data_IF_677317951163
#
_entry.id   IF_677317951163
#
_cell.length_a   1.000
_cell.length_b   1.000
_cell.length_c   1.000
_cell.angle_alpha   90.00
_cell.angle_beta   90.00
_cell.angle_gamma   90.00
#
_symmetry.space_group_name_H-M   'P 1'
#
loop_
_entity.id
_entity.type
_entity.pdbx_description
1 polymer ?
#
# COMPACT_ATOMS: atom_id res chain seq x y z
N UNK A 1 -20.24 20.54 21.56
CA UNK A 1 -20.58 19.77 20.71
C UNK A 1 -19.73 19.58 19.75
N UNK A 2 -18.93 18.71 19.66
CA UNK A 2 -17.92 19.29 18.67
C UNK A 2 -18.14 18.04 17.50
N UNK A 3 -18.36 18.47 16.20
CA UNK A 3 -17.98 18.40 14.84
C UNK A 3 -17.12 17.27 14.90
N UNK A 4 -17.41 16.02 14.70
CA UNK A 4 -16.40 14.93 14.47
C UNK A 4 -15.65 15.19 13.22
N UNK A 5 -14.64 15.62 12.79
CA UNK A 5 -13.89 15.91 11.51
C UNK A 5 -13.52 14.43 10.67
N UNK A 6 -13.91 14.48 9.40
CA UNK A 6 -13.44 13.40 8.93
C UNK A 6 -11.73 12.92 8.49
N UNK A 7 -11.23 11.43 8.56
CA UNK A 7 -10.16 11.41 8.21
C UNK A 7 -10.12 10.44 7.42
N UNK A 8 -9.32 10.55 6.09
CA UNK A 8 -9.32 10.42 4.60
C UNK A 8 -8.48 9.28 4.25
N UNK A 9 -8.95 7.92 4.35
CA UNK A 9 -8.33 6.78 3.79
C UNK A 9 -8.21 6.77 2.84
N UNK A 10 -7.31 6.23 1.41
CA UNK A 10 -6.67 6.37 0.73
C UNK A 10 -5.82 4.59 0.42
N UNK A 11 -7.23 3.75 -0.20
CA UNK A 11 -6.54 2.26 -0.21
C UNK A 11 -6.32 1.90 -2.15
N UNK A 12 -5.25 1.18 -2.50
CA UNK A 12 -4.72 0.65 -3.60
C UNK A 12 -5.53 -0.47 -3.96
N UNK A 13 -6.48 -1.26 -2.97
CA UNK A 13 -7.39 -2.13 -3.78
C UNK A 13 -8.35 -1.47 -4.74
N UNK A 14 -8.71 -1.75 -6.04
CA UNK A 14 -9.57 -1.62 -6.97
C UNK A 14 -11.45 -1.33 -6.43
N UNK A 15 -10.83 -0.88 -5.16
CA UNK A 15 -12.50 0.07 -4.39
C UNK A 15 -12.37 1.00 -3.48
N UNK A 16 -12.51 2.19 -4.24
CA UNK A 16 -13.40 3.50 -3.29
C UNK A 16 -12.13 3.88 -2.38
N UNK A 17 -11.02 5.41 -3.00
CA UNK A 17 -11.00 6.25 -2.09
C UNK A 17 -12.26 6.02 -1.16
N UNK A 18 -11.83 6.51 0.33
CA UNK A 18 -13.25 6.74 1.46
C UNK A 18 -12.88 7.84 2.36
N UNK A 19 -13.40 8.59 2.64
CA UNK A 19 -13.81 9.39 4.12
C UNK A 19 -14.44 8.63 4.98
N UNK A 20 -13.91 8.26 5.90
CA UNK A 20 -14.42 7.94 7.02
C UNK A 20 -14.21 8.94 8.11
N UNK A 21 -15.64 9.27 8.73
CA UNK A 21 -16.22 10.05 9.36
C UNK A 21 -16.45 9.13 10.86
N UNK A 22 -15.80 9.97 11.62
CA UNK A 22 -16.15 9.27 13.32
C UNK A 22 -17.72 9.66 13.59
N UNK A 23 -18.27 8.02 13.97
CA UNK A 23 -19.39 7.80 14.37
C UNK A 23 -20.28 8.90 14.68
N UNK A 24 -21.81 8.49 14.19
CA UNK A 24 -22.68 9.57 13.93
C UNK A 24 -23.13 10.04 12.58
N UNK A 25 -23.07 9.91 11.62
CA UNK A 25 -24.10 10.02 10.23
C UNK A 25 -24.52 8.55 9.54
N UNK A 26 -25.76 9.19 8.99
CA UNK A 26 -25.96 8.01 8.52
C UNK A 26 -25.41 7.37 7.40
N UNK A 27 -25.26 5.98 6.83
CA UNK A 27 -25.03 5.54 5.88
C UNK A 27 -26.13 5.98 4.90
N UNK A 28 -26.06 6.63 4.09
CA UNK A 28 -26.97 6.51 2.65
C UNK A 28 -26.47 5.51 1.80
N UNK A 29 -27.06 4.50 1.47
CA UNK A 29 -26.59 3.61 0.42
C UNK A 29 -25.80 4.37 -1.11
N UNK A 30 -25.11 4.14 -1.86
CA UNK A 30 -25.02 4.27 -3.08
C UNK A 30 -25.28 3.21 -3.65
N UNK A 31 -26.79 3.08 -3.85
CA UNK A 31 -27.96 2.00 -4.98
C UNK A 31 -28.16 2.78 -5.83
N UNK A 32 -28.43 3.81 -6.41
CA UNK A 32 -28.27 5.23 -7.31
C UNK A 32 -27.41 5.29 -8.56
N UNK A 33 -26.29 4.67 -8.78
CA UNK A 33 -25.31 4.13 -9.90
C UNK A 33 -25.54 3.05 -10.55
N UNK A 34 -25.90 3.42 -12.02
CA UNK A 34 -25.47 1.97 -12.54
C UNK A 34 -24.47 1.19 -12.66
N UNK A 35 -24.90 -0.14 -12.25
CA UNK A 35 -23.61 -0.97 -12.39
C UNK A 35 -22.82 -1.46 -13.66
N UNK A 36 -21.49 -0.95 -13.40
CA UNK A 36 -20.94 -1.37 -15.11
C UNK A 36 -20.64 -2.41 -15.28
N UNK A 37 -21.68 -3.04 -16.08
CA UNK A 37 -21.30 -4.68 -16.89
C UNK A 37 -20.72 -4.19 -17.53
N UNK A 38 -19.39 -5.49 -18.27
CA UNK A 38 -18.53 -5.52 -19.28
C UNK A 38 -19.24 -6.04 -20.04
N UNK A 39 -19.16 -5.21 -21.33
CA UNK A 39 -19.94 -5.60 -23.03
C UNK A 39 -18.63 -5.28 -23.78
N UNK A 40 -19.11 -5.58 -24.79
CA UNK A 40 -17.73 -5.91 -26.10
C UNK A 40 -17.28 -4.84 -26.62
N UNK A 41 -16.28 -3.83 -26.97
CA UNK A 41 -16.49 -2.38 -27.39
C UNK A 41 -16.50 -3.38 -29.53
N UNK A 42 -17.47 -2.68 -29.53
CA UNK A 42 -17.96 -2.46 -30.86
C UNK A 42 -18.99 -0.98 -31.29
N UNK A 43 -18.55 0.26 -31.14
CA UNK A 43 -18.71 0.98 -32.24
C UNK A 43 -18.52 2.61 -31.37
N UNK A 44 -18.06 3.57 -32.68
CA UNK A 44 -17.29 4.17 -32.72
C UNK A 44 -17.13 6.13 -31.76
N UNK A 45 -16.50 5.92 -30.76
CA UNK A 45 -16.10 7.62 -30.25
C UNK A 45 -16.73 8.52 -30.54
N UNK A 46 -17.59 9.35 -29.81
CA UNK A 46 -17.67 10.63 -30.03
C UNK A 46 -16.72 11.12 -28.42
N UNK A 47 -16.15 12.26 -29.17
CA UNK A 47 -15.25 13.32 -28.10
C UNK A 47 -15.94 13.82 -27.33
N UNK A 48 -16.72 13.27 -26.03
CA UNK A 48 -16.41 14.20 -24.68
C UNK A 48 -15.74 13.55 -23.55
N UNK A 49 -14.69 14.46 -23.31
CA UNK A 49 -14.01 14.08 -22.14
C UNK A 49 -14.66 13.77 -20.51
N UNK A 50 -15.22 12.97 -20.58
CA UNK A 50 -15.21 12.66 -18.95
C UNK A 50 -14.33 13.10 -18.15
N UNK A 51 -14.36 14.18 -17.11
CA UNK A 51 -13.41 14.22 -16.59
C UNK A 51 -13.20 13.17 -15.73
N UNK A 52 -12.22 12.50 -15.31
CA UNK A 52 -11.35 11.92 -14.38
C UNK A 52 -11.18 12.75 -12.89
N UNK A 53 -11.27 12.39 -11.86
CA UNK A 53 -12.31 13.27 -10.76
C UNK A 53 -10.46 14.10 -10.34
N UNK A 54 -9.64 14.91 -11.30
CA UNK A 54 -8.81 15.80 -10.71
C UNK A 54 -9.37 17.39 -9.96
N UNK A 55 -10.70 17.02 -9.52
CA UNK A 55 -11.22 18.12 -8.97
C UNK A 55 -11.57 18.00 -7.77
N UNK A 56 -11.30 17.11 -6.52
CA UNK A 56 -11.62 16.67 -5.52
C UNK A 56 -10.44 17.69 -4.55
N UNK A 57 -9.37 17.87 -5.08
CA UNK A 57 -8.47 18.41 -4.32
C UNK A 57 -8.94 19.92 -4.60
N UNK A 58 -9.49 20.34 -5.33
CA UNK A 58 -9.49 21.78 -5.71
C UNK A 58 -11.58 22.44 -4.87
N UNK A 59 -11.89 21.56 -4.35
CA UNK A 59 -12.80 21.97 -3.21
C UNK A 59 -12.18 22.24 -1.90
N UNK A 60 -11.71 22.88 -1.68
CA UNK A 60 -10.78 24.01 -0.48
C UNK A 60 -11.67 23.63 0.81
N UNK A 61 -13.16 23.28 1.08
CA UNK A 61 -13.76 23.51 1.99
C UNK A 61 -14.07 21.45 2.52
N UNK A 62 -13.02 20.64 1.46
CA UNK A 62 -12.96 19.12 1.86
C UNK A 62 -11.22 19.21 2.24
N UNK A 63 -10.37 19.91 2.10
CA UNK A 63 -9.11 19.66 2.51
C UNK A 63 -9.20 20.48 4.27
N UNK A 64 -10.25 21.54 4.15
CA UNK A 64 -10.27 22.12 5.20
C UNK A 64 -10.84 21.14 6.37
N UNK A 65 -11.94 20.64 6.16
CA UNK A 65 -12.58 19.62 7.48
C UNK A 65 -11.69 18.64 7.53
N UNK A 66 -11.03 17.84 6.32
CA UNK A 66 -9.73 16.66 7.07
C UNK A 66 -8.72 16.71 8.13
N UNK A 67 -8.77 16.07 9.11
CA UNK A 67 -7.86 16.19 10.19
C UNK A 67 -6.50 15.61 9.69
N UNK A 68 -6.58 14.56 9.15
CA UNK A 68 -5.55 13.87 8.40
C UNK A 68 -6.06 12.89 7.30
N UNK A 69 -4.77 12.78 6.61
CA UNK A 69 -4.87 11.53 5.46
C UNK A 69 -3.90 10.32 5.54
N UNK A 70 -4.14 9.08 5.51
CA UNK A 70 -3.35 8.24 5.21
C UNK A 70 -3.75 7.34 4.39
N UNK A 71 -2.59 6.56 3.26
CA UNK A 71 -2.82 5.72 2.60
C UNK A 71 -1.97 4.47 2.75
N UNK A 72 -2.56 3.17 2.26
CA UNK A 72 -1.88 1.82 2.50
C UNK A 72 -0.54 1.52 0.92
N UNK A 73 0.25 1.77 1.23
CA UNK A 73 1.81 1.29 0.35
C UNK A 73 1.61 2.67 -0.34
N UNK A 74 1.44 1.81 -1.92
CA UNK A 74 1.13 3.06 -3.06
C UNK A 74 0.39 4.69 -3.14
N UNK A 75 -0.70 3.87 -1.83
CA UNK A 75 -2.01 5.20 -1.65
C UNK A 75 -1.23 6.19 -0.53
N UNK A 76 -0.39 5.92 -0.33
CA UNK A 76 0.51 6.71 0.55
C UNK A 76 0.79 8.77 -0.45
N UNK A 77 1.37 8.13 -1.88
CA UNK A 77 1.42 9.30 -2.77
C UNK A 77 0.41 9.70 -3.13
N UNK A 78 -0.93 9.21 -3.04
CA UNK A 78 -2.22 9.56 -3.11
C UNK A 78 -2.49 10.59 -2.20
N UNK A 79 -2.63 10.25 -1.21
CA UNK A 79 -2.54 10.98 0.29
C UNK A 79 -1.81 12.07 0.36
N UNK A 80 -0.26 12.05 0.51
CA UNK A 80 0.37 12.96 -0.19
C UNK A 80 0.24 14.31 -1.40
N UNK A 81 0.01 14.06 -2.61
CA UNK A 81 -0.98 14.51 -3.39
C UNK A 81 -2.01 14.81 -2.86
N UNK A 82 -3.19 14.30 -2.27
CA UNK A 82 -4.46 14.67 -1.34
C UNK A 82 -4.22 15.98 -0.57
N UNK A 83 -2.48 15.86 0.36
CA UNK A 83 -2.70 17.09 1.06
C UNK A 83 -1.77 18.16 0.70
N UNK A 84 -1.32 18.45 -0.88
CA UNK A 84 -0.84 19.46 -1.80
C UNK A 84 0.36 19.06 -1.18
N UNK A 85 1.13 18.31 -1.21
CA UNK A 85 2.44 17.55 -0.65
C UNK A 85 3.36 17.49 -2.34
N UNK A 86 2.48 17.29 -3.17
CA UNK A 86 3.23 16.99 -4.51
C UNK A 86 2.16 16.78 -5.37
N UNK A 87 2.63 17.76 -6.66
CA UNK A 87 1.43 17.42 -8.06
C UNK A 87 1.31 16.10 -8.06
N UNK A 88 -0.18 15.95 -8.67
CA UNK A 88 -0.71 14.76 -9.36
C UNK A 88 0.59 14.26 -10.24
N UNK A 89 0.59 15.29 -11.17
CA UNK A 89 1.91 14.34 -12.58
C UNK A 89 3.03 14.14 -12.03
N UNK A 90 3.67 14.31 -10.97
CA UNK A 90 5.22 13.67 -10.18
C UNK A 90 4.58 12.96 -9.48
N UNK A 91 3.22 12.93 -8.73
CA UNK A 91 3.12 11.58 -7.51
C UNK A 91 2.65 10.54 -8.73
N UNK A 92 2.04 10.71 -9.68
CA UNK A 92 1.66 9.70 -10.70
C UNK A 92 3.16 9.15 -11.68
N UNK A 93 4.16 9.86 -11.87
CA UNK A 93 5.25 9.58 -12.19
C UNK A 93 6.14 8.77 -10.93
N UNK A 94 5.86 9.33 -9.96
CA UNK A 94 7.13 8.37 -8.74
C UNK A 94 6.04 7.18 -8.74
N UNK A 95 5.10 7.00 -8.66
CA UNK A 95 4.22 5.72 -8.47
C UNK A 95 4.33 4.78 -9.59
N UNK A 96 4.83 5.60 -10.94
CA UNK A 96 4.98 4.48 -12.15
C UNK A 96 6.58 4.02 -11.95
N UNK A 97 7.56 4.91 -11.93
CA UNK A 97 8.68 4.21 -11.47
C UNK A 97 8.76 3.31 -10.94
N UNK A 98 8.28 3.70 -9.05
CA UNK A 98 8.53 2.24 -8.39
C UNK A 98 7.54 1.06 -8.46
N UNK A 99 6.49 1.19 -9.57
CA UNK A 99 5.98 0.21 -9.88
C UNK A 99 6.79 -0.91 -11.00
N UNK A 100 7.30 0.20 -11.25
CA UNK A 100 8.23 -0.71 -13.14
C UNK A 100 9.47 -1.57 -12.23
N UNK A 101 10.33 -0.63 -10.82
CA UNK A 101 11.52 -1.30 -10.87
C UNK A 101 11.33 -2.06 -9.75
N UNK A 102 10.21 -2.25 -8.78
CA UNK A 102 9.64 -3.38 -8.00
C UNK A 102 9.11 -4.63 -9.08
N UNK A 103 8.66 -4.39 -10.01
CA UNK A 103 8.45 -5.52 -10.96
C UNK A 103 9.57 -6.02 -11.29
N UNK A 104 10.58 -5.34 -11.55
CA UNK A 104 11.96 -5.90 -12.11
C UNK A 104 12.64 -6.47 -11.12
N UNK A 105 12.72 -6.20 -9.71
CA UNK A 105 12.98 -6.68 -8.69
C UNK A 105 12.56 -7.98 -8.76
N UNK A 106 11.31 -8.21 -8.60
CA UNK A 106 10.25 -9.09 -8.62
C UNK A 106 10.47 -10.25 -9.67
N UNK A 107 10.82 -9.92 -10.95
CA UNK A 107 11.26 -10.70 -11.84
C UNK A 107 12.72 -11.46 -11.58
N UNK A 108 13.49 -11.09 -11.16
CA UNK A 108 15.21 -11.27 -10.76
C UNK A 108 15.01 -11.87 -9.62
N UNK A 109 14.16 -12.03 -8.50
CA UNK A 109 14.01 -13.44 -7.43
C UNK A 109 12.74 -13.28 -7.14
N UNK A 110 12.73 -14.93 -7.74
CA UNK A 110 11.08 -15.49 -7.33
C UNK A 110 10.46 -15.09 -5.99
N UNK A 111 9.40 -14.85 -5.69
CA UNK A 111 8.80 -14.68 -4.70
C UNK A 111 7.09 -13.95 -4.34
N UNK A 112 7.07 -13.52 -3.49
CA UNK A 112 5.35 -13.26 -3.18
C UNK A 112 4.73 -12.70 -2.13
N UNK A 113 3.13 -13.06 -1.64
CA UNK A 113 3.34 -12.38 -0.62
C UNK A 113 2.13 -13.44 -0.28
N UNK A 114 1.98 -13.68 1.05
CA UNK A 114 1.05 -14.71 2.00
C UNK A 114 0.16 -14.02 2.94
N UNK A 115 -1.04 -13.60 3.30
CA UNK A 115 -1.95 -13.17 3.72
C UNK A 115 -2.19 -14.42 4.66
N UNK A 116 -2.07 -14.16 6.25
CA UNK A 116 -1.82 -14.84 7.71
C UNK A 116 -3.40 -14.18 8.48
N UNK A 117 -4.08 -14.81 8.75
CA UNK A 117 -5.23 -14.77 9.62
C UNK A 117 -4.65 -15.77 10.71
N UNK A 118 -4.14 -15.16 12.07
CA UNK A 118 -3.26 -15.38 13.15
C UNK A 118 -4.66 -15.56 14.27
N UNK A 119 -4.20 -15.99 15.16
CA UNK A 119 -4.37 -15.61 17.11
C UNK A 119 -3.63 -15.10 17.71
N UNK A 120 -4.38 -14.77 18.77
CA UNK A 120 -3.44 -14.36 20.07
C UNK A 120 -1.78 -15.29 20.20
N UNK A 121 -2.28 -16.98 19.93
CA UNK A 121 -1.10 -17.57 20.43
C UNK A 121 -0.17 -17.64 18.94
N UNK A 122 -0.01 -16.92 17.67
CA UNK A 122 0.19 -16.97 16.44
C UNK A 122 1.96 -16.63 16.47
N UNK A 123 2.60 -17.83 15.88
CA UNK A 123 4.17 -16.78 16.35
C UNK A 123 4.43 -16.82 14.88
N UNK A 124 4.24 -15.57 14.53
CA UNK A 124 4.38 -15.31 13.36
C UNK A 124 6.69 -14.94 13.19
N UNK A 125 6.81 -14.77 14.18
CA UNK A 125 8.48 -14.12 14.09
C UNK A 125 9.28 -15.60 14.50
N UNK A 126 8.71 -16.63 14.60
CA UNK A 126 8.98 -17.52 14.81
C UNK A 126 8.96 -18.86 13.09
N UNK A 127 7.68 -18.25 13.14
CA UNK A 127 7.63 -18.64 11.69
C UNK A 127 8.36 -18.18 10.58
N UNK A 128 8.73 -16.39 10.44
CA UNK A 128 9.69 -16.61 9.90
C UNK A 128 11.05 -16.83 9.76
N UNK A 129 11.52 -17.05 10.72
CA UNK A 129 12.81 -17.53 11.00
C UNK A 129 12.81 -18.85 10.20
N UNK A 130 11.85 -20.04 11.03
CA UNK A 130 12.04 -20.62 10.58
C UNK A 130 11.98 -21.45 9.08
N UNK A 131 11.07 -20.71 7.97
CA UNK A 131 10.67 -20.65 6.91
C UNK A 131 12.39 -19.99 6.00
N UNK A 132 13.09 -19.12 6.69
CA UNK A 132 14.52 -19.03 6.54
C UNK A 132 15.23 -19.42 6.53
N UNK A 133 15.46 -20.72 7.68
CA UNK A 133 16.33 -22.09 7.99
C UNK A 133 15.83 -22.82 6.78
N UNK A 134 14.59 -22.67 6.61
CA UNK A 134 14.45 -24.11 5.35
C UNK A 134 14.73 -23.72 4.21
N UNK A 135 14.29 -22.25 3.61
CA UNK A 135 15.29 -22.01 2.21
C UNK A 135 16.65 -22.09 2.37
N UNK A 136 17.64 -21.87 3.35
CA UNK A 136 18.80 -22.43 3.61
C UNK A 136 19.20 -23.91 3.41
N UNK A 137 18.15 -24.51 4.11
CA UNK A 137 18.50 -26.08 3.43
C UNK A 137 18.23 -26.39 1.74
N UNK A 138 17.65 -25.27 1.07
CA UNK A 138 17.19 -25.66 -0.16
C UNK A 138 18.46 -24.70 -1.01
N UNK A 139 19.70 -23.72 -0.67
CA UNK A 139 20.45 -23.60 -0.80
C UNK A 139 20.36 -22.05 -1.12
N UNK A 140 19.55 -21.53 -0.80
CA UNK A 140 19.00 -20.03 -1.02
C UNK A 140 20.06 -19.25 -0.62
N UNK A 141 21.06 -18.51 -0.77
CA UNK A 141 22.27 -17.92 0.08
C UNK A 141 21.91 -16.71 1.19
N UNK A 142 20.95 -16.25 0.52
CA UNK A 142 19.94 -14.47 1.71
C UNK A 142 18.16 -15.23 1.76
N UNK A 143 17.52 -15.67 2.06
CA UNK A 143 16.67 -16.10 2.46
C UNK A 143 15.35 -15.07 2.98
N UNK A 144 15.01 -14.02 2.18
CA UNK A 144 13.63 -13.43 2.96
C UNK A 144 12.61 -14.08 3.17
N UNK A 145 11.78 -14.20 4.23
CA UNK A 145 10.62 -13.87 4.74
C UNK A 145 10.47 -13.29 6.30
N UNK A 146 9.61 -12.24 5.59
CA UNK A 146 9.58 -11.04 6.81
C UNK A 146 7.81 -10.76 6.68
N UNK A 147 7.47 -10.36 8.21
CA UNK A 147 5.86 -9.70 7.44
C UNK A 147 5.99 -8.47 7.28
N UNK A 148 5.49 -8.33 6.39
CA UNK A 148 5.40 -7.05 5.22
C UNK A 148 4.36 -6.10 5.72
N UNK A 149 3.46 -6.23 6.01
CA UNK A 149 2.21 -5.77 6.96
C UNK A 149 1.76 -6.17 7.84
N UNK A 150 0.97 -5.65 8.48
CA UNK A 150 0.17 -5.54 9.76
C UNK A 150 -1.27 -4.61 9.35
N UNK A 151 -2.25 -5.56 9.24
CA UNK A 151 -3.61 -4.86 8.83
C UNK A 151 -4.24 -4.51 9.95
N UNK A 152 -4.63 -5.58 10.57
CA UNK A 152 -5.57 -5.58 11.98
C UNK A 152 -4.55 -6.71 12.77
N UNK A 153 -5.60 -6.78 14.50
CA UNK A 153 -4.67 -7.37 15.49
C UNK A 153 -4.47 -8.65 14.90
N UNK A 154 -5.07 -9.61 14.92
CA UNK A 154 -4.96 -11.06 14.19
C UNK A 154 -4.72 -11.11 12.44
N UNK A 155 -4.39 -10.09 11.51
CA UNK A 155 -4.12 -10.48 10.36
C UNK A 155 -3.08 -9.49 9.80
N UNK A 156 -1.88 -10.36 9.26
CA UNK A 156 -0.88 -9.78 8.78
C UNK A 156 -0.69 -10.13 7.48
N UNK A 157 0.18 -9.56 6.66
CA UNK A 157 1.01 -10.39 5.18
C UNK A 157 2.57 -10.77 5.75
N UNK A 158 2.80 -11.86 5.52
CA UNK A 158 4.06 -12.00 5.63
C UNK A 158 4.57 -12.25 3.55
N UNK A 159 5.91 -11.64 2.94
CA UNK A 159 6.18 -11.47 2.23
C UNK A 159 7.56 -12.02 1.82
N UNK A 160 8.33 -12.78 0.86
CA UNK A 160 9.39 -13.79 0.92
C UNK A 160 9.51 -14.56 -0.02
N UNK A 161 10.80 -14.99 0.00
CA UNK A 161 10.91 -16.27 -1.11
C UNK A 161 9.61 -16.94 -1.25
N UNK A 162 9.21 -17.91 -2.72
CA UNK A 162 8.00 -18.66 -2.63
C UNK A 162 8.21 -19.80 -2.04
N UNK A 163 9.42 -20.44 -1.72
CA UNK A 163 10.18 -21.75 -0.79
C UNK A 163 9.46 -21.28 0.47
N UNK A 164 10.01 -20.18 1.08
CA UNK A 164 9.62 -19.43 1.93
C UNK A 164 8.24 -19.61 2.83
N UNK A 165 7.19 -18.70 1.85
CA UNK A 165 6.11 -18.58 1.83
C UNK A 165 5.09 -20.50 1.62
N UNK A 166 5.46 -21.56 0.96
CA UNK A 166 5.17 -22.77 0.46
C UNK A 166 5.45 -23.34 1.88
N UNK A 167 6.41 -22.82 2.53
CA UNK A 167 7.13 -23.93 3.83
C UNK A 167 5.80 -23.44 5.26
N UNK A 168 5.35 -21.67 5.23
CA UNK A 168 4.55 -21.07 5.93
C UNK A 168 3.19 -21.93 5.96
N UNK A 169 2.89 -22.44 4.58
CA UNK A 169 1.57 -22.48 4.33
C UNK A 169 1.49 -24.42 5.08
N UNK A 170 2.48 -25.07 4.71
CA UNK A 170 2.21 -25.98 4.95
C UNK A 170 2.89 -26.45 6.27
N UNK A 171 3.22 -25.90 7.08
CA UNK A 171 3.46 -25.51 8.03
C UNK A 171 2.61 -24.85 9.52
N UNK A 172 1.31 -23.90 8.62
CA UNK A 172 0.72 -23.04 8.82
C UNK A 172 0.06 -23.45 10.89
N UNK A 173 -0.39 -24.68 10.98
CA UNK A 173 -0.82 -25.43 12.17
C UNK A 173 0.29 -25.32 13.36
N UNK A 174 1.26 -25.21 12.84
CA UNK A 174 2.77 -25.10 13.79
C UNK A 174 2.58 -23.81 14.61
N UNK A 175 2.49 -22.69 14.17
CA UNK A 175 2.53 -21.30 13.86
C UNK A 175 1.00 -20.75 15.00
N UNK A 176 0.10 -21.87 14.99
CA UNK A 176 -1.28 -21.51 15.32
C UNK A 176 -2.28 -20.26 14.26
N UNK A 177 -1.29 -20.40 12.91
CA UNK A 177 -2.20 -19.58 11.99
C UNK A 177 -3.59 -20.19 12.19
N UNK A 178 -4.35 -19.37 11.65
CA UNK A 178 -5.64 -19.84 11.08
C UNK A 178 -6.02 -19.94 9.94
N UNK A 179 -5.71 -19.00 9.23
CA UNK A 179 -5.77 -19.24 7.55
C UNK A 179 -4.86 -18.57 7.07
N UNK A 180 -4.03 -19.28 6.01
CA UNK A 180 -3.08 -18.69 5.44
C UNK A 180 -3.89 -18.83 3.56
N UNK A 181 -3.67 -17.73 2.74
CA UNK A 181 -3.48 -17.68 1.37
C UNK A 181 -2.72 -16.52 0.68
N UNK A 182 -2.52 -17.64 -0.39
CA UNK A 182 -1.40 -16.51 -0.86
C UNK A 182 -2.30 -15.22 -2.01
N UNK A 183 -1.40 -14.16 -2.06
CA UNK A 183 -1.83 -12.81 -2.58
C UNK A 183 -1.54 -13.05 -4.07
N UNK A 184 -2.49 -12.50 -5.35
CA UNK A 184 -1.95 -12.72 -6.41
C UNK A 184 -1.59 -11.46 -6.72
N UNK A 185 -0.22 -11.23 -6.31
CA UNK A 185 0.66 -10.41 -6.57
C UNK A 185 2.13 -10.82 -7.27
N UNK A 186 2.85 -10.30 -7.90
CA UNK A 186 3.72 -10.47 -8.85
C UNK A 186 5.48 -10.81 -7.78
N UNK A 187 5.55 -10.26 -6.49
CA UNK A 187 6.90 -10.40 -5.74
C UNK A 187 6.42 -10.15 -4.56
N UNK A 188 7.64 -10.30 -3.77
CA UNK A 188 7.60 -10.16 -1.89
C UNK A 188 7.76 -8.79 -1.92
N UNK A 189 6.66 -7.64 -2.00
CA UNK A 189 6.87 -6.27 -1.67
C UNK A 189 6.98 -6.28 -0.53
N UNK A 190 7.39 -4.86 0.08
CA UNK A 190 7.78 -4.27 1.50
C UNK A 190 8.72 -5.16 2.27
N UNK A 191 9.91 -6.06 1.18
CA UNK A 191 11.06 -6.75 2.18
C UNK A 191 12.24 -6.21 1.67
N UNK A 192 13.34 -6.75 1.81
CA UNK A 192 15.04 -6.33 1.41
C UNK A 192 14.78 -6.94 0.18
N UNK A 193 13.77 -7.96 -0.79
CA UNK A 193 13.74 -8.06 -2.00
C UNK A 193 13.77 -6.79 -3.14
N UNK A 194 12.99 -6.11 -2.43
CA UNK A 194 12.93 -4.55 -3.23
C UNK A 194 13.95 -3.77 -2.99
N UNK A 195 15.18 -4.16 -2.72
CA UNK A 195 16.29 -3.43 -2.32
C UNK A 195 16.93 -2.75 -3.69
N UNK A 196 16.63 -3.47 -4.94
CA UNK A 196 16.61 -2.83 -6.40
C UNK A 196 15.93 -0.95 -6.73
N UNK A 197 14.72 -1.53 -6.20
CA UNK A 197 13.78 -0.89 -6.45
C UNK A 197 13.98 0.31 -5.59
N UNK A 198 14.76 0.65 -4.81
CA UNK A 198 15.22 2.22 -4.31
C UNK A 198 15.86 2.92 -4.60
N UNK A 199 16.68 3.01 -5.48
CA UNK A 199 17.60 4.04 -5.90
C UNK A 199 16.87 4.51 -7.48
N UNK A 200 15.91 3.87 -8.28
CA UNK A 200 15.10 4.80 -9.47
C UNK A 200 14.10 5.75 -8.58
N UNK A 201 13.51 5.33 -7.50
CA UNK A 201 12.63 5.85 -6.67
C UNK A 201 13.32 7.46 -5.80
N UNK A 202 14.30 7.21 -5.74
CA UNK A 202 15.24 8.13 -4.84
C UNK A 202 15.47 8.89 -5.99
N UNK A 203 16.35 8.58 -7.12
CA UNK A 203 16.38 9.27 -8.30
C UNK A 203 14.99 10.67 -8.51
N UNK A 204 14.03 9.60 -8.98
CA UNK A 204 12.36 10.45 -9.04
C UNK A 204 12.45 11.29 -7.88
N UNK A 205 11.59 10.79 -6.83
CA UNK A 205 11.43 11.97 -5.86
C UNK A 205 12.80 12.92 -5.35
N UNK A 206 13.99 12.94 -5.51
CA UNK A 206 15.26 13.80 -5.47
C UNK A 206 14.38 14.85 -6.56
N UNK A 207 14.07 14.29 -7.78
CA UNK A 207 13.55 15.56 -9.00
C UNK A 207 12.53 16.20 -8.88
N UNK A 208 11.47 15.57 -7.77
CA UNK A 208 9.70 16.50 -7.42
C UNK A 208 9.75 17.68 -6.28
N UNK A 209 9.54 18.20 -6.52
CA UNK A 209 9.00 19.81 -5.48
C UNK A 209 7.79 19.38 -4.79
N UNK A 210 8.45 18.63 -3.51
CA UNK A 210 8.08 17.79 -2.46
C UNK A 210 8.06 19.32 -1.53
N UNK A 211 6.87 19.46 -0.88
CA UNK A 211 5.75 20.51 0.01
C UNK A 211 5.37 20.55 1.24
N UNK A 212 5.26 20.83 2.12
CA UNK A 212 4.45 20.63 3.77
C UNK A 212 3.46 20.53 3.24
N UNK A 213 2.71 19.37 3.92
CA UNK A 213 1.10 18.38 3.72
C UNK A 213 0.38 19.74 4.47
N UNK A 214 -0.40 20.26 3.37
CA UNK A 214 -1.84 20.92 4.16
C UNK A 214 -2.51 20.11 5.12
N UNK A 215 -2.46 19.31 5.20
CA UNK A 215 -3.52 18.46 6.12
C UNK A 215 -2.07 16.79 6.84
N UNK A 216 -2.56 17.03 7.71
CA UNK A 216 -1.87 15.84 8.69
C UNK A 216 -1.61 14.51 7.57
N UNK A 217 -0.58 13.91 7.20
CA UNK A 217 -0.22 13.47 6.38
C UNK A 217 0.83 11.63 7.34
N UNK A 218 0.39 10.63 7.38
CA UNK A 218 1.16 9.38 8.00
C UNK A 218 1.97 8.65 7.38
N UNK A 219 2.62 8.34 7.91
CA UNK A 219 3.83 7.46 7.19
C UNK A 219 3.61 5.73 7.01
N UNK A 220 3.76 5.28 6.52
CA UNK A 220 4.04 3.75 6.29
C UNK A 220 4.82 3.05 6.99
N UNK A 221 5.77 3.73 7.07
CA UNK A 221 7.05 2.93 7.77
C UNK A 221 7.17 3.55 9.30
N UNK A 222 6.74 4.49 9.68
CA UNK A 222 6.92 4.57 11.20
C UNK A 222 5.72 5.00 12.00
N UNK A 223 4.35 5.07 11.35
CA UNK A 223 3.42 5.91 11.65
C UNK A 223 3.11 6.99 12.22
N UNK A 224 4.29 8.20 11.98
CA UNK A 224 4.27 9.36 12.55
C UNK A 224 3.86 10.40 11.30
N UNK A 225 2.94 11.35 11.81
CA UNK A 225 3.04 12.48 10.73
C UNK A 225 4.14 12.80 9.88
N UNK A 226 4.22 13.35 8.88
CA UNK A 226 5.09 14.05 7.83
C UNK A 226 5.34 15.26 8.67
N UNK A 227 6.47 16.11 9.13
CA UNK A 227 6.35 17.22 9.50
C UNK A 227 7.59 18.08 8.61
N UNK A 228 8.30 17.71 7.48
CA UNK A 228 9.09 18.84 6.65
C UNK A 228 9.33 17.57 5.38
N UNK A 229 8.97 18.43 4.46
CA UNK A 229 9.40 17.94 2.94
C UNK A 229 10.80 16.86 2.63
N UNK A 230 11.92 17.16 3.49
CA UNK A 230 12.97 16.24 3.20
C UNK A 230 12.42 14.68 3.52
N UNK A 231 11.80 14.85 5.31
CA UNK A 231 11.11 13.05 5.79
C UNK A 231 10.31 12.61 4.55
N UNK A 232 9.30 13.05 3.51
CA UNK A 232 8.29 12.64 2.42
C UNK A 232 9.44 12.23 1.94
N UNK A 233 10.28 12.20 1.06
CA UNK A 233 11.59 11.94 0.15
C UNK A 233 12.06 10.50 0.99
N UNK A 234 12.23 10.59 2.38
CA UNK A 234 13.35 9.84 2.77
C UNK A 234 12.54 8.58 3.23
N UNK A 235 11.22 8.80 3.74
CA UNK A 235 10.31 7.69 4.00
C UNK A 235 9.49 6.87 3.12
N UNK A 236 9.38 8.11 2.02
CA UNK A 236 8.78 6.95 0.73
C UNK A 236 9.68 5.83 -0.07
N UNK A 237 10.91 6.40 0.04
CA UNK A 237 12.05 5.36 -0.22
C UNK A 237 12.01 4.46 0.47
N UNK A 238 12.13 4.65 2.09
CA UNK A 238 12.72 3.27 2.20
C UNK A 238 11.12 2.42 2.84
N UNK A 239 9.61 2.76 2.27
CA UNK A 239 8.94 2.14 2.52
C UNK A 239 8.66 0.69 1.40
N UNK A 240 9.81 1.59 0.59
CA UNK A 240 9.40 -0.32 -0.46
C UNK A 240 10.47 -1.47 0.77
N UNK A 241 10.82 -0.99 1.41
CA UNK A 241 11.38 -2.35 2.76
C UNK A 241 10.75 -2.67 4.19
N UNK A 242 9.70 -2.04 3.98
CA UNK A 242 8.84 -1.42 5.27
C UNK A 242 7.49 -1.93 5.16
#
# INVERSE_FOLDING_TARGET
>A
MGLSRPLLFVSSSSQSTRLVAPHSCLLEPLNSLPACSAEPWTEPLAPTPRPWPHALHLSLQVIENCVAAAGFSVGEFAALVFAGAMEFSEGLYAVKVRAEAMQEASEAVPSGMLSVLGQPQSKFNVACLEAQEHCKTLGIESPVCEVANYLFPDCRVISGHLEALQFLRENSSKYHFRRTKMLPVSGGFHTRLMEPALEPLEQVLKSISVRKPLVSVHSNVDGNRYMQPRHIQKLLVRQGLA
#
